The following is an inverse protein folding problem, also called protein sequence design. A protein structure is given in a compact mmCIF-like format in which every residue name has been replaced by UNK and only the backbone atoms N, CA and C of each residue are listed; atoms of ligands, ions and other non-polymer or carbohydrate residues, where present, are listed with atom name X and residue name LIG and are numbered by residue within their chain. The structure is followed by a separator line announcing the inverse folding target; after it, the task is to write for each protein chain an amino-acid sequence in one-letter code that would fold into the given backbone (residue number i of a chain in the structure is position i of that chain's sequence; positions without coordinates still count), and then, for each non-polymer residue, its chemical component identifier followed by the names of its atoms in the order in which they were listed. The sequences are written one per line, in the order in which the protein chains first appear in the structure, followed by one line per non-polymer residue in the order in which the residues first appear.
data_IF_145092941848
#
_entry.id   IF_145092941848
#
_cell.length_a   1.000
_cell.length_b   1.000
_cell.length_c   1.000
_cell.angle_alpha   90.00
_cell.angle_beta   90.00
_cell.angle_gamma   90.00
#
_symmetry.space_group_name_H-M   'P 1'
#
loop_
_entity.id
_entity.type
_entity.pdbx_description
1 polymer ?
#
# COMPACT_ATOMS: atom_id res chain seq x y z
N UNK A 1 -9.04 -10.96 21.33
CA UNK A 1 -8.43 -9.50 21.87
C UNK A 1 -8.18 -8.74 20.43
N UNK A 2 -8.69 -7.62 20.63
CA UNK A 2 -8.44 -7.24 19.47
C UNK A 2 -7.21 -5.87 19.71
N UNK A 3 -6.35 -5.84 19.09
CA UNK A 3 -5.36 -5.33 19.35
C UNK A 3 -5.68 -3.31 18.95
N UNK A 4 -6.71 -3.27 19.14
CA UNK A 4 -6.80 -1.26 19.28
C UNK A 4 -5.92 -0.32 18.34
N UNK A 5 -5.91 -1.48 17.29
CA UNK A 5 -4.54 -0.57 16.44
C UNK A 5 -6.08 -0.58 14.88
N UNK A 6 -5.27 1.28 13.79
CA UNK A 6 -6.17 1.13 12.85
C UNK A 6 -5.93 0.13 11.79
N UNK A 7 -7.21 -0.17 11.06
CA UNK A 7 -7.10 -0.88 9.95
C UNK A 7 -7.32 -0.37 8.61
N UNK A 8 -6.69 -0.58 7.81
CA UNK A 8 -6.66 0.07 6.15
C UNK A 8 -6.52 -0.93 5.36
N UNK A 9 -7.28 -0.99 3.88
CA UNK A 9 -6.81 -2.03 2.96
C UNK A 9 -6.81 -1.41 1.63
N UNK A 10 -6.34 -1.42 0.94
CA UNK A 10 -5.44 -0.74 -0.66
C UNK A 10 -6.42 -1.41 -1.28
N UNK A 11 -7.25 -1.44 -2.24
CA UNK A 11 -7.68 -2.20 -3.34
C UNK A 11 -6.82 -1.80 -4.45
N UNK A 12 -5.87 -2.51 -5.10
CA UNK A 12 -4.90 -2.02 -6.24
C UNK A 12 -6.13 -2.01 -7.84
N UNK A 13 -5.01 -1.23 -8.30
CA UNK A 13 -5.59 -0.74 -9.67
C UNK A 13 -5.97 -2.08 -10.22
N UNK A 14 -6.95 -1.90 -11.04
CA UNK A 14 -7.60 -3.13 -11.62
C UNK A 14 -7.98 -4.33 -10.91
N UNK A 15 -7.41 -4.48 -9.75
CA UNK A 15 -7.52 -6.04 -8.77
C UNK A 15 -9.46 -5.69 -8.46
N UNK A 16 -10.24 -6.86 -8.03
CA UNK A 16 -11.71 -7.07 -7.68
C UNK A 16 -12.46 -6.10 -8.63
N UNK A 17 -12.06 -5.55 -9.67
CA UNK A 17 -13.19 -5.33 -11.04
C UNK A 17 -12.98 -6.23 -11.97
N UNK A 18 -13.12 -6.11 -13.11
CA UNK A 18 -13.33 -6.75 -14.64
C UNK A 18 -11.51 -7.73 -14.77
N UNK A 19 -11.55 -8.41 -15.86
CA UNK A 19 -10.45 -9.43 -16.11
C UNK A 19 -9.71 -8.23 -16.92
N UNK A 20 -10.52 -7.50 -18.16
CA UNK A 20 -9.79 -6.45 -18.39
C UNK A 20 -9.25 -5.25 -17.73
N UNK A 21 -9.80 -4.51 -16.73
CA UNK A 21 -9.41 -3.61 -16.13
C UNK A 21 -7.61 -3.88 -15.44
N UNK A 22 -7.56 -5.11 -14.77
CA UNK A 22 -6.29 -6.01 -14.50
C UNK A 22 -5.55 -5.86 -15.48
N UNK A 23 -5.57 -6.21 -16.83
CA UNK A 23 -5.35 -6.29 -17.70
C UNK A 23 -4.63 -5.21 -18.43
N UNK A 24 -5.09 -4.05 -17.94
CA UNK A 24 -4.64 -2.37 -18.47
C UNK A 24 -4.29 -2.20 -17.38
N UNK A 25 -4.01 -2.64 -16.11
CA UNK A 25 -3.40 -1.91 -15.08
C UNK A 25 -1.91 -2.36 -15.47
N UNK A 26 -0.68 -1.41 -15.06
CA UNK A 26 0.60 -1.80 -14.58
C UNK A 26 1.33 -1.37 -13.88
N UNK A 27 2.31 -1.89 -13.18
CA UNK A 27 3.61 -1.61 -12.22
C UNK A 27 3.33 -0.69 -11.63
N UNK A 28 3.10 0.72 -12.23
CA UNK A 28 3.28 2.19 -11.95
C UNK A 28 2.03 2.52 -10.92
N UNK A 29 1.16 2.17 -11.15
CA UNK A 29 -0.63 2.00 -10.84
C UNK A 29 -0.54 1.73 -9.69
N UNK A 30 0.04 0.15 -9.65
CA UNK A 30 0.13 -0.05 -8.34
C UNK A 30 1.16 0.15 -7.07
N UNK A 31 2.47 0.81 -7.43
CA UNK A 31 3.46 1.20 -6.87
C UNK A 31 2.47 2.87 -6.15
N UNK A 32 1.99 4.04 -7.21
CA UNK A 32 0.97 4.49 -6.53
C UNK A 32 -0.14 4.05 -5.66
N UNK A 33 -0.66 3.29 -5.68
CA UNK A 33 -1.82 3.13 -4.87
C UNK A 33 -1.20 2.75 -3.32
N UNK A 34 0.07 1.96 -3.71
CA UNK A 34 0.94 1.61 -2.67
C UNK A 34 1.47 2.83 -1.62
N UNK A 35 1.71 3.63 -2.47
CA UNK A 35 2.31 4.93 -1.74
C UNK A 35 0.96 5.78 -1.22
N UNK A 36 0.09 5.63 -2.20
CA UNK A 36 -1.80 6.35 -1.13
C UNK A 36 -1.70 5.62 0.37
N UNK A 37 -1.92 3.97 0.48
CA UNK A 37 -2.06 3.07 1.37
C UNK A 37 -1.04 3.67 2.82
N UNK A 38 0.21 3.90 2.13
CA UNK A 38 1.15 4.52 3.23
C UNK A 38 1.21 5.92 3.93
N UNK A 39 0.67 6.94 2.94
CA UNK A 39 -0.20 8.27 3.42
C UNK A 39 -1.11 7.87 4.01
N UNK A 40 -2.19 7.22 3.87
CA UNK A 40 -3.85 7.22 4.23
C UNK A 40 -2.95 6.34 5.91
N UNK A 41 -2.66 5.54 6.02
CA UNK A 41 -1.78 5.15 7.39
C UNK A 41 -1.02 5.56 8.08
N UNK A 42 -0.06 6.70 7.59
CA UNK A 42 0.48 7.56 8.28
C UNK A 42 -0.82 9.14 8.92
N UNK A 43 -1.82 9.33 8.08
CA UNK A 43 -2.56 10.05 8.72
C UNK A 43 -3.42 9.52 9.90
N UNK A 44 -3.55 8.29 9.94
CA UNK A 44 -4.93 7.58 10.48
C UNK A 44 -4.39 7.14 11.86
N UNK A 45 -3.03 7.17 11.88
CA UNK A 45 -2.03 6.11 12.73
C UNK A 45 -0.24 6.97 13.44
N UNK A 46 0.18 6.88 14.48
CA UNK A 46 1.31 6.93 15.08
C UNK A 46 2.48 6.08 14.53
N UNK A 47 2.17 4.73 14.34
CA UNK A 47 3.22 3.97 13.90
C UNK A 47 2.86 2.66 12.88
N UNK A 48 3.32 2.75 11.64
CA UNK A 48 2.50 2.39 10.44
C UNK A 48 3.27 1.08 10.62
N UNK A 49 2.60 0.27 10.29
CA UNK A 49 3.43 -1.83 10.14
C UNK A 49 2.43 -1.86 8.95
N UNK A 50 2.99 -2.21 7.63
CA UNK A 50 2.93 -2.36 5.89
C UNK A 50 2.81 -4.11 6.24
N UNK A 51 1.82 -4.94 5.70
CA UNK A 51 1.77 -6.67 5.75
C UNK A 51 1.30 -6.71 4.19
N UNK A 52 1.52 -7.50 3.19
CA UNK A 52 1.52 -7.77 2.14
C UNK A 52 1.97 -9.13 1.96
N UNK A 53 0.94 -9.95 0.63
CA UNK A 53 0.98 -10.97 0.88
C UNK A 53 1.76 -11.25 -1.20
N UNK A 54 2.47 -11.62 -1.41
CA UNK A 54 2.88 -11.88 -3.19
C UNK A 54 3.06 -10.52 -3.53
N UNK A 55 2.41 -10.05 -4.45
CA UNK A 55 2.19 -8.95 -5.12
C UNK A 55 2.83 -7.62 -4.13
N UNK A 56 1.50 -7.63 -2.95
CA UNK A 56 1.49 -6.87 -1.71
C UNK A 56 3.08 -6.83 -1.16
N UNK A 57 3.38 -8.24 -0.59
CA UNK A 57 4.67 -7.64 -0.28
C UNK A 57 5.87 -7.42 -0.86
N UNK A 58 5.92 -7.85 -2.35
CA UNK A 58 6.87 -6.87 -2.77
C UNK A 58 6.59 -5.56 -2.99
N UNK A 59 5.23 -4.70 -2.77
CA UNK A 59 5.17 -3.29 -2.84
C UNK A 59 5.40 -2.36 -1.43
N UNK A 60 5.62 -3.87 -0.43
CA UNK A 60 5.44 -3.22 1.04
C UNK A 60 7.10 -3.19 1.25
N UNK A 61 7.91 -4.30 0.88
CA UNK A 61 9.33 -4.42 1.12
C UNK A 61 10.28 -3.04 -0.21
N UNK A 62 9.16 -2.65 -1.19
CA UNK A 62 9.39 -1.47 -2.16
C UNK A 62 9.35 -0.23 -1.35
N UNK A 63 8.44 0.11 -0.66
CA UNK A 63 7.51 1.30 0.50
C UNK A 63 9.11 1.45 0.82
N UNK A 64 9.79 0.11 2.00
CA UNK A 64 10.51 -0.12 2.99
C UNK A 64 11.73 0.52 2.37
N UNK A 65 12.21 -0.34 1.25
CA UNK A 65 13.09 0.60 0.83
C UNK A 65 13.72 1.94 -0.02
N UNK A 66 12.52 2.61 -0.61
CA UNK A 66 12.20 3.71 -1.09
C UNK A 66 12.13 4.90 -0.01
N UNK A 67 11.61 4.69 0.70
CA UNK A 67 11.37 5.53 2.30
C UNK A 67 12.41 5.13 3.66
N UNK A 68 13.25 4.87 3.60
CA UNK A 68 14.20 4.05 4.73
C UNK A 68 14.49 5.16 5.47
N UNK A 69 14.83 6.12 5.17
CA UNK A 69 15.57 7.31 5.85
C UNK A 69 14.83 8.57 6.10
N UNK A 70 13.52 8.68 5.18
CA UNK A 70 12.77 10.28 5.38
C UNK A 70 11.36 9.37 4.76
N UNK A 71 10.40 10.04 5.82
CA UNK A 71 9.04 9.96 5.80
C UNK A 71 8.79 10.43 4.26
N UNK A 72 7.61 9.92 3.79
CA UNK A 72 6.40 10.67 2.82
C UNK A 72 6.83 12.02 2.64
N UNK A 73 7.59 12.78 2.13
CA UNK A 73 7.66 14.76 2.45
C UNK A 73 5.65 14.46 2.61
N UNK A 74 5.43 15.25 3.53
CA UNK A 74 3.75 15.51 3.54
C UNK A 74 3.69 17.25 3.15
#
# INVERSE_FOLDING_TARGET
MELGANLFFTRLSGHGSTGSDLGDSNADDWLKDAVEALEIGQRIGKKVVLIGTSTGGTLALWLAFKFQDAPLQA
#
